data_IF_199224458380
#
_entry.id   IF_199224458380
#
_cell.length_a   1.000
_cell.length_b   1.000
_cell.length_c   1.000
_cell.angle_alpha   90.00
_cell.angle_beta   90.00
_cell.angle_gamma   90.00
#
_symmetry.space_group_name_H-M   'P 1'
#
loop_
_entity.id
_entity.type
_entity.pdbx_description
1 polymer ?
#
# COMPACT_ATOMS: atom_id res chain seq x y z
N UNK A 1 10.39 -5.60 4.17
CA UNK A 1 11.53 -5.33 3.49
C UNK A 1 12.08 -6.83 3.57
N UNK A 2 13.01 -7.20 4.20
CA UNK A 2 13.40 -8.78 4.59
C UNK A 2 12.95 -9.94 4.00
N UNK A 3 11.53 -9.83 4.15
CA UNK A 3 10.46 -11.04 3.18
C UNK A 3 10.98 -11.09 1.72
N UNK A 4 11.30 -9.76 1.15
CA UNK A 4 10.94 -9.57 0.14
C UNK A 4 12.68 -9.18 -0.21
N UNK A 5 13.43 -9.49 0.07
CA UNK A 5 14.83 -8.93 -0.34
C UNK A 5 15.10 -7.40 -0.65
N UNK A 6 14.10 -6.71 -0.48
CA UNK A 6 14.30 -5.27 -0.82
C UNK A 6 14.52 -4.12 0.68
N UNK A 7 14.81 -3.31 0.54
CA UNK A 7 15.21 -1.84 1.28
C UNK A 7 13.72 -1.55 2.39
N UNK A 8 14.19 -0.83 3.41
CA UNK A 8 12.94 -0.26 3.68
C UNK A 8 12.38 1.06 2.87
N UNK A 9 13.84 1.46 2.35
CA UNK A 9 13.27 2.68 1.11
C UNK A 9 12.49 2.66 0.10
N UNK A 10 12.65 1.34 -0.43
CA UNK A 10 12.20 0.75 -1.53
C UNK A 10 10.40 0.16 -1.26
N UNK A 11 10.22 -0.11 0.13
CA UNK A 11 9.08 -0.26 0.49
C UNK A 11 8.32 0.51 0.85
N UNK A 12 8.79 1.66 1.30
CA UNK A 12 8.37 3.45 1.81
C UNK A 12 8.09 3.86 0.40
N UNK A 13 8.69 3.64 -1.16
CA UNK A 13 8.64 4.77 -2.13
C UNK A 13 7.29 3.48 -2.46
N UNK A 14 7.20 2.23 -2.72
CA UNK A 14 5.90 1.36 -3.25
C UNK A 14 4.50 2.17 -2.40
N UNK A 15 4.54 2.27 -1.02
CA UNK A 15 3.45 2.69 -0.10
C UNK A 15 2.99 3.88 -0.74
N UNK A 16 3.78 4.82 -1.04
CA UNK A 16 3.41 5.79 -1.40
C UNK A 16 3.23 5.92 -2.91
N UNK A 17 3.64 4.99 -3.58
CA UNK A 17 2.95 4.84 -5.10
C UNK A 17 0.94 4.28 -4.94
N UNK A 18 1.42 3.51 -3.85
CA UNK A 18 -0.15 2.92 -3.41
C UNK A 18 -1.39 4.01 -2.91
N UNK A 19 -0.82 4.84 -1.78
CA UNK A 19 -1.36 6.04 -1.26
C UNK A 19 -1.67 6.62 -2.56
N UNK A 20 -1.39 6.87 -3.80
CA UNK A 20 -1.30 8.09 -4.42
C UNK A 20 -2.32 7.57 -5.39
N UNK A 21 -2.65 6.28 -5.83
CA UNK A 21 -3.14 5.73 -7.02
C UNK A 21 -4.41 5.11 -6.73
N UNK A 22 -4.70 5.13 -5.21
CA UNK A 22 -6.04 4.54 -4.81
C UNK A 22 -5.98 6.22 -3.88
N UNK A 23 -5.84 7.44 -3.80
CA UNK A 23 -6.08 8.43 -3.50
C UNK A 23 -6.78 8.52 -1.86
N UNK A 24 -5.50 7.93 -1.16
CA UNK A 24 -5.66 7.51 0.07
C UNK A 24 -4.70 8.61 0.97
N UNK A 25 -5.02 9.16 1.86
CA UNK A 25 -4.02 9.65 3.16
C UNK A 25 -3.40 9.01 4.09
N UNK A 26 -3.51 7.66 4.47
CA UNK A 26 -3.41 6.85 5.30
C UNK A 26 -3.61 5.33 4.78
N UNK A 27 -2.45 4.72 5.10
CA UNK A 27 -2.22 3.17 5.54
C UNK A 27 -3.28 2.17 5.12
N UNK A 28 -4.19 2.11 6.66
CA UNK A 28 -5.49 2.27 6.76
C UNK A 28 -6.74 2.34 6.13
N UNK A 29 -6.96 3.58 5.48
CA UNK A 29 -7.49 3.90 4.43
C UNK A 29 -7.34 3.14 2.66
N UNK A 30 -5.98 3.32 2.95
CA UNK A 30 -5.54 2.17 0.93
C UNK A 30 -6.03 1.08 1.73
N UNK A 31 -6.06 0.26 2.94
CA UNK A 31 -6.38 -1.00 2.80
C UNK A 31 -8.09 -0.86 2.74
N UNK A 32 -8.66 -0.24 3.43
CA UNK A 32 -10.27 -0.16 2.93
C UNK A 32 -11.09 -0.11 1.96
N UNK A 33 -10.35 1.41 1.22
CA UNK A 33 -10.57 1.92 -0.68
C UNK A 33 -10.29 0.03 -1.06
N UNK A 34 -8.86 -0.79 -0.88
CA UNK A 34 -8.49 -1.55 -1.48
C UNK A 34 -9.41 -2.61 -1.37
N UNK A 35 -10.20 -3.02 -0.66
CA UNK A 35 -10.72 -4.20 -0.01
C UNK A 35 -12.59 -3.86 -0.55
N UNK A 36 -13.02 -2.16 -0.63
CA UNK A 36 -14.11 -2.07 -1.21
C UNK A 36 -13.93 -1.93 -2.76
N UNK A 37 -12.50 -1.79 -3.10
CA UNK A 37 -12.41 -2.31 -4.94
C UNK A 37 -11.99 -3.65 -5.22
N UNK A 38 -12.42 -4.18 -4.44
CA UNK A 38 -12.16 -5.80 -4.51
C UNK A 38 -10.61 -6.14 -5.04
N UNK A 39 -9.52 -5.64 -5.06
CA UNK A 39 -8.43 -5.81 -4.98
C UNK A 39 -7.36 -6.25 -4.13
N UNK A 40 -7.85 -6.36 -2.76
CA UNK A 40 -6.96 -7.56 -1.57
C UNK A 40 -9.05 -7.92 -0.99
N UNK A 41 -8.32 -8.88 0.04
CA UNK A 41 -9.42 -9.51 0.90
C UNK A 41 -8.49 -9.30 2.09
N UNK A 42 -9.68 -9.01 3.19
CA UNK A 42 -9.39 -9.13 4.47
C UNK A 42 -9.45 -10.31 5.14
#
# INVERSE_FOLDING_TARGET
AQRLGVSEHTIKFHVNAILSKLGAQSRTEAVVRATRLGLIIL
#
